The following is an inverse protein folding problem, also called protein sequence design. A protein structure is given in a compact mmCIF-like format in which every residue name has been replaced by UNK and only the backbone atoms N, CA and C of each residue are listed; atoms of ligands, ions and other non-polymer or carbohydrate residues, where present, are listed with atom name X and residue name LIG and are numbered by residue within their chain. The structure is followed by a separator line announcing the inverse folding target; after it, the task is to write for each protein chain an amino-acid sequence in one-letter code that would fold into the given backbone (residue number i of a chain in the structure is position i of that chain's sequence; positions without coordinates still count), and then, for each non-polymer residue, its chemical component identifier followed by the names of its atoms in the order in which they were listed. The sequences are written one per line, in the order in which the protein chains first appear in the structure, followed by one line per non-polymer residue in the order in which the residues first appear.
data_IF_377860551346
#
_entry.id   IF_377860551346
#
_cell.length_a   1.000
_cell.length_b   1.000
_cell.length_c   1.000
_cell.angle_alpha   90.00
_cell.angle_beta   90.00
_cell.angle_gamma   90.00
#
_symmetry.space_group_name_H-M   'P 1'
#
loop_
_entity.id
_entity.type
_entity.pdbx_description
1 polymer ?
#
# COMPACT_ATOMS: atom_id res chain seq x y z
N UNK A 1 -27.46 -10.01 17.96
CA UNK A 1 -28.30 -9.46 17.56
C UNK A 1 -28.13 -7.80 17.13
N UNK A 2 -27.27 -7.65 15.95
CA UNK A 2 -27.45 -6.24 15.51
C UNK A 2 -26.36 -6.46 13.82
N UNK A 3 -27.56 -6.81 12.78
CA UNK A 3 -26.45 -7.00 11.67
C UNK A 3 -25.82 -5.70 10.93
N UNK A 4 -25.13 -4.83 11.07
CA UNK A 4 -25.03 -3.41 10.30
C UNK A 4 -24.41 -4.24 8.79
N UNK A 5 -25.32 -4.03 8.46
CA UNK A 5 -25.00 -3.94 6.81
C UNK A 5 -24.44 -2.52 6.20
N UNK A 6 -22.99 -2.88 5.86
CA UNK A 6 -22.42 -1.70 5.38
C UNK A 6 -22.96 -1.43 4.05
N UNK A 7 -23.48 -0.75 3.33
CA UNK A 7 -23.29 -0.28 2.18
C UNK A 7 -22.24 0.00 1.27
N UNK A 8 -21.54 -0.54 0.89
CA UNK A 8 -20.30 -0.25 0.26
C UNK A 8 -21.24 -0.14 -0.98
N UNK A 9 -21.27 0.88 -1.31
CA UNK A 9 -20.67 1.54 -3.01
C UNK A 9 -19.71 1.20 -3.45
N UNK A 10 -19.99 0.06 -4.27
CA UNK A 10 -18.86 -0.59 -5.15
C UNK A 10 -18.92 0.56 -6.25
N UNK A 11 -18.10 0.86 -6.56
CA UNK A 11 -17.61 1.99 -6.92
C UNK A 11 -16.95 0.93 -8.38
N UNK A 12 -17.76 0.25 -9.37
CA UNK A 12 -16.84 -0.59 -10.09
C UNK A 12 -16.37 0.07 -11.22
N UNK A 13 -15.09 0.63 -10.51
CA UNK A 13 -13.81 0.64 -11.72
C UNK A 13 -13.35 -0.16 -12.26
N UNK A 14 -13.69 -0.85 -13.72
CA UNK A 14 -12.78 -2.04 -14.25
C UNK A 14 -11.27 -1.73 -15.06
N UNK A 15 -10.88 -0.27 -13.82
CA UNK A 15 -9.45 0.00 -13.51
C UNK A 15 -8.40 -0.36 -12.65
N UNK A 16 -8.30 -0.84 -12.36
CA UNK A 16 -7.16 -1.86 -11.20
C UNK A 16 -6.18 -0.33 -11.16
N UNK A 17 -6.75 0.58 -10.58
CA UNK A 17 -5.85 2.09 -10.10
C UNK A 17 -4.86 1.46 -9.56
N UNK A 18 -3.93 1.84 -10.59
CA UNK A 18 -2.16 1.08 -10.58
C UNK A 18 -1.48 2.58 -9.98
N UNK A 19 -1.10 2.15 -8.39
CA UNK A 19 -0.82 2.92 -7.60
C UNK A 19 0.39 3.35 -7.93
N UNK A 20 0.30 4.90 -8.91
CA UNK A 20 1.90 5.63 -8.86
C UNK A 20 2.37 5.55 -7.83
N UNK A 21 3.81 5.09 -8.38
CA UNK A 21 4.75 5.02 -7.23
C UNK A 21 5.79 5.74 -7.68
N UNK A 22 6.45 7.22 -7.10
CA UNK A 22 7.24 8.03 -6.76
C UNK A 22 8.34 7.26 -6.35
N UNK A 23 9.70 7.70 -6.76
CA UNK A 23 10.58 7.91 -5.81
C UNK A 23 11.82 8.83 -5.58
N UNK A 24 10.74 10.31 -5.78
CA UNK A 24 11.07 11.17 -4.78
C UNK A 24 10.78 11.45 -3.85
N UNK A 25 10.72 11.05 -2.57
CA UNK A 25 10.63 10.51 -1.18
C UNK A 25 9.93 11.81 -0.47
N UNK A 26 9.41 12.65 -0.42
CA UNK A 26 9.26 13.93 0.60
C UNK A 26 8.70 13.67 1.88
N UNK A 27 7.89 12.49 2.36
CA UNK A 27 7.39 12.06 3.23
C UNK A 27 5.45 12.05 3.55
N UNK A 28 5.42 12.60 2.52
CA UNK A 28 3.89 12.93 1.86
C UNK A 28 3.38 11.97 0.89
N UNK A 29 2.29 11.78 0.75
CA UNK A 29 1.59 10.61 -0.18
C UNK A 29 0.21 11.38 -0.26
N UNK A 30 -0.21 11.33 -1.70
CA UNK A 30 -1.98 11.76 -1.87
C UNK A 30 -2.58 9.93 -1.65
N UNK A 31 -4.01 10.47 -1.32
CA UNK A 31 -4.72 9.01 -1.20
C UNK A 31 -4.86 8.60 -2.75
N UNK A 32 -4.63 7.05 -2.72
CA UNK A 32 -4.18 6.07 -4.17
C UNK A 32 -3.02 6.34 -4.75
N UNK A 33 -2.23 7.11 -3.82
CA UNK A 33 -0.77 7.09 -4.47
C UNK A 33 0.53 6.67 -3.15
N UNK A 34 1.58 6.42 -3.93
CA UNK A 34 2.49 5.66 -2.87
C UNK A 34 3.76 6.15 -3.66
N UNK A 35 5.11 6.20 -2.38
CA UNK A 35 6.18 6.64 -2.75
C UNK A 35 7.65 5.96 -1.93
N UNK A 36 8.42 5.72 -2.56
CA UNK A 36 9.73 4.99 -2.26
C UNK A 36 10.89 5.83 -1.35
N UNK A 37 11.13 5.56 0.28
CA UNK A 37 12.31 5.99 0.24
C UNK A 37 13.47 4.66 0.44
N UNK A 38 14.56 4.49 -0.18
CA UNK A 38 15.47 3.72 0.00
C UNK A 38 16.38 4.24 0.97
N UNK A 39 16.95 3.24 2.10
CA UNK A 39 18.02 3.15 3.37
C UNK A 39 19.06 2.10 2.70
N UNK A 40 20.27 2.99 3.21
CA UNK A 40 21.15 1.61 4.01
C UNK A 40 20.31 0.33 4.16
N UNK A 41 20.16 -0.55 4.10
CA UNK A 41 19.24 -2.38 4.11
C UNK A 41 17.78 -2.16 3.80
N UNK A 42 17.36 -1.58 3.79
CA UNK A 42 16.10 -1.48 3.39
C UNK A 42 15.45 -0.75 2.13
N UNK A 43 14.00 -0.95 1.61
CA UNK A 43 13.12 0.21 1.06
C UNK A 43 12.12 -0.02 1.90
N UNK A 44 11.63 1.21 1.60
CA UNK A 44 10.06 1.15 2.49
C UNK A 44 9.37 1.77 1.25
N UNK A 45 7.93 1.78 0.98
CA UNK A 45 7.02 1.70 0.36
C UNK A 45 6.21 2.65 0.91
N UNK A 46 5.75 4.14 1.39
CA UNK A 46 4.68 4.44 1.87
C UNK A 46 3.32 4.73 1.13
N UNK A 47 2.58 4.50 1.16
CA UNK A 47 0.93 4.37 0.28
C UNK A 47 -0.07 5.09 1.64
N UNK A 48 -1.41 5.90 0.68
CA UNK A 48 -2.08 6.44 1.49
C UNK A 48 -3.35 5.20 1.75
N UNK A 49 -4.04 5.00 2.65
CA UNK A 49 -5.40 3.86 2.43
C UNK A 49 -6.54 4.39 3.37
N UNK A 50 -7.67 4.31 2.33
CA UNK A 50 -8.88 4.69 2.97
C UNK A 50 -9.23 6.17 3.22
N UNK A 51 -10.42 6.58 3.35
CA UNK A 51 -10.93 7.41 3.77
C UNK A 51 -10.18 8.65 4.62
N UNK A 52 -9.64 8.19 5.50
CA UNK A 52 -9.16 9.24 6.79
C UNK A 52 -7.76 9.25 6.41
N UNK A 53 -7.42 9.26 5.09
CA UNK A 53 -5.27 8.98 4.53
C UNK A 53 -4.65 8.35 5.79
N UNK A 54 -5.31 6.85 5.92
CA UNK A 54 -4.38 6.33 7.01
C UNK A 54 -2.94 5.75 5.75
N UNK A 55 -1.86 5.97 6.59
CA UNK A 55 -0.54 5.95 6.47
C UNK A 55 -0.28 3.94 6.26
N UNK A 56 -0.14 3.39 4.60
CA UNK A 56 0.49 1.88 5.46
C UNK A 56 1.94 1.58 4.74
N UNK A 57 2.86 0.99 5.03
CA UNK A 57 3.96 1.02 4.69
C UNK A 57 4.43 -0.46 4.58
N UNK A 58 5.24 -0.87 3.42
CA UNK A 58 5.79 -1.99 2.98
C UNK A 58 7.49 -1.51 2.88
N UNK A 59 7.62 -2.51 3.71
CA UNK A 59 9.47 -2.64 3.98
C UNK A 59 10.03 -3.63 3.66
N UNK A 60 10.85 -3.80 2.80
CA UNK A 60 11.85 -4.92 2.33
C UNK A 60 13.31 -4.74 2.68
N UNK A 61 13.61 -5.66 3.45
CA UNK A 61 15.47 -6.14 3.82
C UNK A 61 15.78 -6.18 2.36
N UNK A 62 16.99 -4.87 2.23
CA UNK A 62 17.48 -5.16 0.90
C UNK A 62 18.79 -6.22 0.79
N UNK A 63 19.09 -7.26 1.73
CA UNK A 63 20.04 -7.99 1.88
C UNK A 63 19.20 -9.42 1.31
N UNK A 64 18.14 -9.64 2.10
CA UNK A 64 17.20 -11.14 1.81
C UNK A 64 16.24 -10.85 1.17
N UNK A 65 15.60 -9.37 0.90
CA UNK A 65 13.94 -9.56 0.54
C UNK A 65 12.96 -9.84 1.35
N UNK A 66 13.02 -9.91 2.31
CA UNK A 66 11.85 -10.63 3.01
C UNK A 66 11.36 -9.26 3.31
N UNK A 67 9.53 -9.03 3.67
CA UNK A 67 9.27 -7.99 3.40
C UNK A 67 7.80 -7.62 4.77
N UNK A 68 7.81 -6.62 5.03
CA UNK A 68 6.89 -6.74 6.17
C UNK A 68 5.68 -5.74 5.82
N UNK A 69 4.64 -5.94 6.21
CA UNK A 69 3.36 -4.84 5.57
C UNK A 69 3.12 -4.69 6.87
N UNK A 70 2.61 -3.01 7.07
CA UNK A 70 2.54 -2.25 8.24
C UNK A 70 1.20 -1.29 8.34
N UNK A 71 0.26 -1.35 9.22
CA UNK A 71 -0.92 -0.58 9.24
C UNK A 71 -1.70 -0.94 7.69
N UNK A 72 -1.99 -2.14 7.85
CA UNK A 72 -3.23 -2.26 6.43
C UNK A 72 -4.37 -2.00 6.85
N UNK A 73 -5.34 -0.87 7.46
CA UNK A 73 -5.92 -0.58 7.49
C UNK A 73 -6.86 -0.58 6.39
N UNK A 74 -6.47 -0.44 5.36
CA UNK A 74 -8.29 -0.19 3.90
C UNK A 74 -7.66 -0.72 2.43
N UNK A 75 -8.33 -0.35 1.96
CA UNK A 75 -7.49 -0.53 0.15
C UNK A 75 -7.21 -1.66 -0.20
N UNK A 76 -7.63 -3.56 0.12
CA UNK A 76 -7.03 -4.62 0.67
C UNK A 76 -5.93 -4.57 -1.15
N UNK A 77 -7.03 -4.83 -2.42
CA UNK A 77 -7.08 -4.80 -3.72
C UNK A 77 -5.45 -3.98 -3.75
N UNK A 78 -5.26 -2.36 -3.61
CA UNK A 78 -3.80 -1.75 -3.76
C UNK A 78 -3.01 -2.53 -2.78
N UNK A 79 -3.28 -3.02 -1.92
CA UNK A 79 -2.26 -2.95 -0.92
C UNK A 79 -1.62 -4.69 -1.31
N UNK A 80 -2.70 -5.34 -1.64
CA UNK A 80 -2.10 -6.94 -2.29
C UNK A 80 -1.50 -6.39 -3.99
N UNK A 81 -1.74 -5.56 -4.39
CA UNK A 81 -0.93 -5.22 -5.85
C UNK A 81 0.46 -4.61 -5.32
N UNK A 82 0.55 -3.42 -4.13
CA UNK A 82 1.71 -3.69 -4.19
C UNK A 82 3.23 -4.68 -3.47
N UNK A 83 2.57 -5.76 -2.64
CA UNK A 83 2.88 -6.35 -2.10
C UNK A 83 3.23 -7.66 -3.46
N UNK A 84 2.79 -7.69 -4.53
CA UNK A 84 2.82 -8.43 -5.63
C UNK A 84 3.90 -7.85 -5.94
N UNK A 85 3.97 -6.55 -6.56
CA UNK A 85 4.76 -6.10 -7.35
C UNK A 85 6.35 -5.55 -6.52
N UNK A 86 6.22 -5.43 -5.55
CA UNK A 86 7.71 -4.99 -4.63
C UNK A 86 7.82 -5.93 -3.25
N UNK A 87 7.26 -7.38 -3.10
CA UNK A 87 7.52 -8.03 -1.65
C UNK A 87 8.31 -9.23 -2.89
N UNK A 88 9.49 -9.46 -2.94
CA UNK A 88 10.28 -10.01 -4.02
C UNK A 88 9.90 -11.58 -3.66
N UNK A 89 10.04 -12.19 -1.94
CA UNK A 89 9.80 -13.13 -1.48
C UNK A 89 8.37 -13.56 -1.32
N UNK A 90 7.21 -12.86 -0.91
CA UNK A 90 5.82 -12.98 -0.74
C UNK A 90 5.42 -13.41 -1.98
N UNK A 91 5.33 -14.53 -2.66
CA UNK A 91 4.81 -15.97 -4.05
C UNK A 91 4.19 -16.43 -3.27
#
# INVERSE_FOLDING_TARGET
MLCARTDKHASSSNVAHMTALDDNYTGHVDPGTAARRTLPGATIIKASVGPMDNNTYLVTCSETGETLLIDAANDADVLLDLVRRYAPRCR
#
